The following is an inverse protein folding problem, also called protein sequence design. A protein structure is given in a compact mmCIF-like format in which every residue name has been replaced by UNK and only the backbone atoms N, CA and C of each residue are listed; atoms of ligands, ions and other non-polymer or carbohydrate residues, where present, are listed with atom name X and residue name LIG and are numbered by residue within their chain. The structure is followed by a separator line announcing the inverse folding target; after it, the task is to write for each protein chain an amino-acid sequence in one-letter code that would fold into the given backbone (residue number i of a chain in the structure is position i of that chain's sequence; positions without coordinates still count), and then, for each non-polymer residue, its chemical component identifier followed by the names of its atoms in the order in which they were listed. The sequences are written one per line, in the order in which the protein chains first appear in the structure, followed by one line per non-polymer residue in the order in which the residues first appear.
data_IF_065722496894
#
_entry.id   IF_065722496894
#
_cell.length_a   1.000
_cell.length_b   1.000
_cell.length_c   1.000
_cell.angle_alpha   90.00
_cell.angle_beta   90.00
_cell.angle_gamma   90.00
#
_symmetry.space_group_name_H-M   'P 1'
#
loop_
_entity.id
_entity.type
_entity.pdbx_description
1 polymer ?
#
# COMPACT_ATOMS: atom_id res chain seq x y z
N UNK A 1 -46.42 44.53 6.61
CA UNK A 1 -45.53 43.05 6.30
C UNK A 1 -44.51 43.12 4.90
N UNK A 2 -43.48 43.63 5.57
CA UNK A 2 -42.04 43.32 4.12
C UNK A 2 -41.07 42.19 4.92
N UNK A 3 -41.10 41.40 4.10
CA UNK A 3 -40.29 40.16 4.19
C UNK A 3 -39.11 40.82 3.45
N UNK A 4 -37.90 40.59 4.05
CA UNK A 4 -36.75 40.91 3.48
C UNK A 4 -35.84 39.85 3.13
N UNK A 5 -35.94 39.36 1.81
CA UNK A 5 -35.37 38.24 1.40
C UNK A 5 -33.53 38.60 1.55
N UNK A 6 -32.79 38.07 2.41
CA UNK A 6 -31.41 38.46 2.05
C UNK A 6 -31.24 37.34 1.28
N UNK A 7 -30.43 37.85 0.65
CA UNK A 7 -29.53 37.21 -0.99
C UNK A 7 -28.27 36.52 -0.09
N UNK A 8 -28.22 35.06 -0.42
CA UNK A 8 -26.20 35.09 0.08
C UNK A 8 -25.41 35.16 -1.11
N UNK A 9 -24.61 36.09 -0.81
CA UNK A 9 -23.42 36.14 -1.64
C UNK A 9 -22.83 34.75 -1.94
N UNK A 10 -22.47 33.94 -2.58
CA UNK A 10 -21.67 32.72 -2.68
C UNK A 10 -20.42 33.67 -3.02
N UNK A 11 -19.15 33.43 -2.34
CA UNK A 11 -18.00 33.87 -2.48
C UNK A 11 -17.37 33.72 -4.20
N UNK A 12 -17.05 34.49 -4.83
CA UNK A 12 -16.31 33.99 -6.03
C UNK A 12 -15.06 33.32 -6.11
N UNK A 13 -15.69 31.86 -6.67
CA UNK A 13 -14.45 30.86 -6.73
C UNK A 13 -13.39 31.24 -8.18
N UNK A 14 -12.24 31.57 -7.15
CA UNK A 14 -11.14 32.20 -8.05
C UNK A 14 -10.41 31.05 -8.74
N UNK A 15 -10.23 31.43 -10.38
CA UNK A 15 -10.02 30.33 -10.93
C UNK A 15 -8.76 30.34 -11.59
N UNK A 16 -8.31 29.46 -11.33
CA UNK A 16 -6.34 29.60 -11.24
C UNK A 16 -6.00 29.64 -12.68
N UNK A 17 -4.74 30.18 -12.71
CA UNK A 17 -4.28 30.19 -13.98
C UNK A 17 -3.97 28.86 -14.23
N UNK A 18 -3.31 28.73 -15.59
CA UNK A 18 -2.47 27.63 -15.90
C UNK A 18 -0.81 27.73 -15.21
N UNK A 19 -0.71 28.52 -14.91
CA UNK A 19 0.85 28.87 -14.33
C UNK A 19 0.90 28.70 -12.65
N UNK A 20 -0.30 28.48 -12.25
CA UNK A 20 -0.59 28.33 -10.91
C UNK A 20 -0.65 26.91 -10.88
N UNK A 21 -1.95 26.40 -11.55
CA UNK A 21 -2.02 25.29 -11.71
C UNK A 21 -0.67 24.39 -12.30
N UNK A 22 0.08 24.53 -13.48
CA UNK A 22 1.39 23.51 -12.95
C UNK A 22 1.83 23.64 -11.34
N UNK A 23 2.23 25.19 -10.92
CA UNK A 23 2.70 24.69 -9.55
C UNK A 23 2.25 24.23 -8.57
N UNK A 24 1.20 23.92 -8.42
CA UNK A 24 0.36 22.98 -8.06
C UNK A 24 0.68 21.24 -7.82
N UNK A 25 0.45 21.66 -9.01
CA UNK A 25 0.58 19.77 -9.77
C UNK A 25 1.87 19.30 -9.26
N UNK A 26 2.65 20.31 -9.94
CA UNK A 26 4.35 20.00 -9.64
C UNK A 26 5.19 19.92 -8.37
N UNK A 27 4.81 21.02 -7.40
CA UNK A 27 5.35 20.93 -5.88
C UNK A 27 5.48 19.74 -5.39
N UNK A 28 6.37 19.62 -4.27
CA UNK A 28 6.37 18.57 -3.45
C UNK A 28 6.89 17.05 -4.28
N UNK A 29 7.23 17.35 -5.78
CA UNK A 29 7.68 16.47 -6.28
C UNK A 29 9.13 15.30 -6.58
N UNK A 30 9.72 14.70 -6.67
CA UNK A 30 11.12 14.54 -6.45
C UNK A 30 11.47 14.66 -8.06
N UNK A 31 10.59 14.60 -9.35
CA UNK A 31 10.93 14.18 -10.93
C UNK A 31 9.45 14.33 -11.43
N UNK A 32 9.92 15.85 -12.19
CA UNK A 32 8.75 15.76 -13.58
C UNK A 32 9.33 15.19 -14.93
N UNK A 33 9.05 15.21 -15.47
CA UNK A 33 9.19 14.61 -17.17
C UNK A 33 8.04 14.51 -17.98
N UNK A 34 8.12 15.79 -19.19
CA UNK A 34 7.15 15.94 -19.93
C UNK A 34 6.62 17.29 -19.37
N UNK A 35 7.18 17.84 -18.92
CA UNK A 35 6.52 19.28 -18.18
C UNK A 35 6.26 20.32 -19.05
N UNK A 36 6.67 20.75 -20.09
CA UNK A 36 5.98 21.49 -21.74
C UNK A 36 4.72 21.01 -21.89
N UNK A 37 4.83 19.61 -22.26
CA UNK A 37 3.44 19.25 -22.44
C UNK A 37 2.50 19.02 -21.54
N UNK A 38 2.64 19.34 -20.68
CA UNK A 38 1.63 20.11 -19.65
C UNK A 38 1.53 21.18 -19.72
N UNK A 39 2.69 21.92 -19.53
CA UNK A 39 2.01 24.01 -19.63
C UNK A 39 1.29 23.92 -20.67
N UNK A 40 1.69 23.17 -22.39
CA UNK A 40 0.76 23.56 -23.46
C UNK A 40 -0.34 23.19 -23.22
N UNK A 41 -0.95 21.89 -22.76
CA UNK A 41 -2.49 21.38 -22.26
C UNK A 41 -2.65 22.01 -21.90
N UNK A 42 -2.42 22.67 -20.18
CA UNK A 42 -2.45 23.76 -19.23
C UNK A 42 -3.17 24.80 -20.19
N UNK A 43 -2.77 25.47 -21.63
CA UNK A 43 -2.97 26.47 -21.77
C UNK A 43 -4.94 26.53 -22.49
N UNK A 44 -4.97 25.15 -22.82
CA UNK A 44 -6.10 24.55 -23.35
C UNK A 44 -7.30 24.23 -22.39
N UNK A 45 -6.57 23.28 -21.94
CA UNK A 45 -8.16 22.99 -20.75
C UNK A 45 -7.01 22.27 -19.32
N UNK A 46 -7.88 21.85 -18.54
CA UNK A 46 -7.58 21.07 -17.57
C UNK A 46 -6.71 19.44 -17.77
N UNK A 47 -6.28 18.89 -17.18
CA UNK A 47 -5.19 17.74 -17.49
C UNK A 47 -6.13 16.65 -16.73
N UNK A 48 -5.92 15.53 -17.15
CA UNK A 48 -6.20 14.19 -16.77
C UNK A 48 -5.15 13.24 -16.45
N UNK A 49 -4.92 12.43 -15.14
CA UNK A 49 -4.35 11.97 -14.50
C UNK A 49 -5.11 11.02 -14.34
N UNK A 50 -3.86 9.53 -14.01
CA UNK A 50 -3.86 8.41 -13.25
C UNK A 50 -2.65 8.03 -12.48
N UNK A 51 -3.55 7.11 -11.54
CA UNK A 51 -2.32 6.85 -10.53
C UNK A 51 -3.20 5.32 -9.99
N UNK A 52 -2.13 4.71 -10.51
CA UNK A 52 -2.56 2.84 -10.09
C UNK A 52 -1.59 2.49 -9.11
N UNK A 53 -2.77 1.68 -7.70
CA UNK A 53 -2.61 1.06 -7.18
C UNK A 53 -3.01 -0.04 -6.98
N UNK A 54 -2.10 -1.82 -6.59
CA UNK A 54 -2.64 -3.06 -6.95
C UNK A 54 -3.32 -3.14 -5.55
N UNK A 55 -4.13 -3.86 -5.36
CA UNK A 55 -4.74 -4.11 -4.19
C UNK A 55 -4.31 -5.60 -3.44
N UNK A 56 -3.70 -5.65 -3.07
CA UNK A 56 -2.70 -6.51 -2.49
C UNK A 56 -2.27 -6.59 -0.64
N UNK A 57 -1.16 -5.86 0.21
CA UNK A 57 -1.51 -5.77 1.50
C UNK A 57 -2.80 -4.72 1.79
N UNK A 58 -2.82 -4.52 2.95
CA UNK A 58 -3.54 -3.67 3.82
C UNK A 58 -3.05 -1.96 3.61
N UNK A 59 -3.40 -1.11 2.83
CA UNK A 59 -2.88 0.04 3.05
C UNK A 59 -2.82 0.74 4.69
N UNK A 60 -1.35 1.62 4.24
CA UNK A 60 -1.11 1.77 5.82
C UNK A 60 -0.72 3.17 5.72
N UNK A 61 -0.16 4.06 6.65
CA UNK A 61 -0.23 5.28 6.36
C UNK A 61 0.41 6.12 5.62
N UNK A 62 1.65 5.42 4.81
CA UNK A 62 2.57 6.10 4.05
C UNK A 62 1.64 6.13 2.54
N UNK A 63 0.52 5.59 2.88
CA UNK A 63 -0.45 6.19 1.48
C UNK A 63 -0.68 7.04 1.53
N UNK A 64 -0.96 8.57 2.63
CA UNK A 64 -1.33 9.60 2.81
C UNK A 64 -0.38 10.47 1.85
N UNK A 65 0.95 9.85 1.34
CA UNK A 65 1.97 11.03 0.70
C UNK A 65 1.16 10.77 -0.82
N UNK A 66 0.94 9.73 -1.42
CA UNK A 66 0.45 9.79 -2.74
C UNK A 66 -1.27 10.59 -2.52
N UNK A 67 -2.19 10.17 -1.73
CA UNK A 67 -2.98 10.60 -1.25
C UNK A 67 -3.44 12.33 -1.26
N UNK A 68 -1.93 12.63 -0.51
CA UNK A 68 -2.15 14.11 -0.49
C UNK A 68 -1.57 14.87 -1.88
N UNK A 69 -0.96 14.55 -2.92
CA UNK A 69 -0.60 14.71 -3.57
C UNK A 69 -1.69 14.67 -4.89
N UNK A 70 -2.45 13.49 -4.66
CA UNK A 70 -3.79 13.76 -5.61
C UNK A 70 -4.98 14.87 -5.19
N UNK A 71 -4.85 15.30 -3.76
CA UNK A 71 -5.35 16.50 -3.59
C UNK A 71 -5.06 17.93 -3.79
N UNK A 72 -3.96 18.10 -4.49
CA UNK A 72 -3.52 18.98 -4.67
C UNK A 72 -3.45 18.86 -6.61
N UNK A 73 -4.00 17.70 -6.99
CA UNK A 73 -4.10 17.42 -8.34
C UNK A 73 -5.61 18.37 -8.44
N UNK A 74 -6.62 17.36 -7.79
CA UNK A 74 -8.09 18.03 -7.68
C UNK A 74 -8.30 19.44 -7.33
N UNK A 75 -7.23 19.86 -6.44
CA UNK A 75 -7.65 21.34 -6.25
C UNK A 75 -7.14 22.03 -7.89
N UNK A 76 -5.92 21.37 -8.32
CA UNK A 76 -5.71 22.18 -9.76
C UNK A 76 -6.74 21.94 -11.04
N UNK A 77 -7.69 21.56 -10.16
CA UNK A 77 -8.44 21.27 -11.38
C UNK A 77 -8.78 20.03 -12.27
N UNK A 78 -8.12 19.11 -11.88
CA UNK A 78 -7.23 17.65 -12.97
C UNK A 78 -8.29 16.91 -12.76
N UNK A 79 -8.56 16.22 -13.31
CA UNK A 79 -9.48 15.22 -13.67
C UNK A 79 -8.62 13.89 -13.32
N UNK A 80 -8.94 13.22 -12.11
CA UNK A 80 -8.05 12.34 -11.06
C UNK A 80 -8.54 10.72 -11.48
N UNK A 81 -8.28 9.58 -11.85
CA UNK A 81 -8.81 8.48 -12.26
C UNK A 81 -7.49 8.02 -11.29
N UNK A 82 -8.38 6.48 -10.12
CA UNK A 82 -7.64 6.10 -9.58
C UNK A 82 -7.98 4.71 -10.22
N UNK A 83 -6.45 3.73 -10.67
CA UNK A 83 -6.43 2.49 -11.01
C UNK A 83 -6.43 1.77 -10.13
N UNK A 84 -7.52 0.87 -9.47
CA UNK A 84 -7.40 -0.27 -8.81
C UNK A 84 -6.90 -1.35 -9.22
N UNK A 85 -5.56 -1.83 -9.75
CA UNK A 85 -5.07 -2.16 -10.51
C UNK A 85 -5.26 -3.88 -9.76
N UNK A 86 -6.06 -4.67 -10.19
CA UNK A 86 -6.54 -6.31 -9.79
C UNK A 86 -5.80 -6.65 -10.71
N UNK A 87 -5.80 -6.82 -12.11
CA UNK A 87 -5.12 -7.61 -12.70
C UNK A 87 -3.87 -7.50 -12.42
N UNK A 88 -3.26 -6.22 -12.13
CA UNK A 88 -1.50 -6.64 -11.60
C UNK A 88 -1.52 -7.23 -9.92
N UNK A 89 -2.39 -6.90 -9.27
CA UNK A 89 -1.99 -7.89 -7.71
C UNK A 89 -2.35 -9.23 -8.03
N UNK A 90 -2.85 -9.30 -9.24
CA UNK A 90 -2.92 -11.15 -9.51
C UNK A 90 -1.53 -10.98 -9.81
N UNK A 91 -0.80 -10.49 -11.07
CA UNK A 91 0.43 -11.05 -11.79
C UNK A 91 1.39 -10.78 -10.54
N UNK A 92 1.08 -9.65 -9.57
CA UNK A 92 2.57 -9.68 -8.79
C UNK A 92 2.52 -10.41 -7.80
N UNK A 93 3.11 -11.84 -8.34
CA UNK A 93 3.71 -12.88 -7.27
C UNK A 93 2.30 -13.86 -6.57
N UNK A 94 1.39 -13.99 -6.67
CA UNK A 94 0.23 -14.33 -6.61
C UNK A 94 0.01 -13.96 -5.06
N UNK A 95 0.07 -12.89 -4.39
CA UNK A 95 -0.18 -12.45 -3.37
C UNK A 95 -1.97 -12.67 -3.02
N UNK A 96 -2.55 -12.71 -3.47
CA UNK A 96 -3.75 -13.54 -3.04
C UNK A 96 -4.44 -13.98 -4.87
N UNK A 97 -5.16 -14.72 -4.52
CA UNK A 97 -6.60 -15.67 -5.39
C UNK A 97 -7.20 -14.35 -5.98
N UNK A 98 -7.65 -14.19 -7.42
CA UNK A 98 -8.48 -13.70 -8.04
C UNK A 98 -9.45 -13.07 -7.37
N UNK A 99 -10.49 -13.74 -6.82
CA UNK A 99 -11.51 -13.43 -5.77
C UNK A 99 -11.38 -12.68 -4.73
N UNK A 100 -10.27 -12.75 -4.20
CA UNK A 100 -9.81 -11.75 -3.01
C UNK A 100 -9.22 -10.62 -3.13
N UNK A 101 -8.36 -10.40 -4.58
CA UNK A 101 -8.00 -9.38 -5.44
C UNK A 101 -9.51 -8.33 -5.50
N UNK A 102 -10.29 -8.90 -6.10
CA UNK A 102 -11.80 -8.03 -6.31
C UNK A 102 -12.51 -7.58 -4.83
N UNK A 103 -12.46 -8.35 -3.95
CA UNK A 103 -12.75 -8.23 -2.98
C UNK A 103 -11.88 -7.14 -1.88
N UNK A 104 -10.13 -6.80 -2.26
CA UNK A 104 -9.47 -6.00 -1.69
C UNK A 104 -9.53 -4.91 -2.84
N UNK A 105 -9.90 -4.58 -3.97
CA UNK A 105 -10.31 -3.71 -4.59
C UNK A 105 -11.19 -2.99 -4.36
N UNK A 106 -12.82 -3.45 -3.85
CA UNK A 106 -13.68 -3.01 -3.22
C UNK A 106 -13.45 -2.16 -1.87
N UNK A 107 -12.26 -2.88 -0.99
CA UNK A 107 -12.32 -2.45 0.42
C UNK A 107 -11.12 -0.86 0.33
N UNK A 108 -9.67 -0.99 -0.69
CA UNK A 108 -9.60 -0.17 -1.21
C UNK A 108 -10.31 1.05 -1.95
N UNK A 109 -10.97 0.97 -2.41
CA UNK A 109 -12.04 2.27 -3.45
C UNK A 109 -13.26 2.75 -2.15
N UNK A 110 -13.26 2.04 -1.06
CA UNK A 110 -13.86 2.49 0.47
C UNK A 110 -12.97 2.76 1.35
N UNK A 111 -11.85 2.51 1.07
CA UNK A 111 -10.72 3.08 1.83
C UNK A 111 -10.50 4.51 1.96
N UNK A 112 -10.09 4.69 0.40
CA UNK A 112 -9.13 5.45 -0.49
C UNK A 112 -10.29 7.17 -0.05
N UNK A 113 -11.44 6.66 -0.72
CA UNK A 113 -12.85 7.35 -0.45
C UNK A 113 -12.80 7.88 0.83
N UNK A 114 -12.75 6.56 2.19
CA UNK A 114 -12.55 7.94 3.58
C UNK A 114 -11.82 8.62 3.93
N UNK A 115 -10.36 8.18 3.02
CA UNK A 115 -9.25 9.22 3.66
C UNK A 115 -9.70 10.51 2.60
N UNK A 116 -10.52 10.62 1.16
CA UNK A 116 -10.48 11.39 0.78
C UNK A 116 -11.58 12.73 1.58
N UNK A 117 -12.74 11.85 2.20
CA UNK A 117 -13.42 12.71 2.97
C UNK A 117 -12.93 13.34 4.24
N UNK A 118 -11.79 12.35 5.17
CA UNK A 118 -11.44 13.13 5.83
C UNK A 118 -10.03 14.23 6.06
N UNK A 119 -10.03 14.15 4.78
CA UNK A 119 -9.34 15.54 4.35
C UNK A 119 -10.07 16.51 3.80
N UNK A 120 -11.18 16.55 3.77
CA UNK A 120 -12.85 17.32 2.74
C UNK A 120 -12.71 17.52 1.51
N UNK A 121 -11.73 16.52 1.03
CA UNK A 121 -12.20 16.67 -0.70
C UNK A 121 -13.19 15.65 -1.13
N UNK A 122 -13.73 17.11 -2.18
CA UNK A 122 -14.45 16.28 -3.35
C UNK A 122 -14.19 15.58 -4.03
N UNK A 123 -15.03 14.67 -4.14
CA UNK A 123 -14.81 13.07 -5.24
C UNK A 123 -15.19 13.54 -6.45
N UNK A 124 -15.91 14.41 -6.19
CA UNK A 124 -16.24 14.72 -7.65
C UNK A 124 -15.44 14.98 -9.35
N UNK A 125 -14.58 14.95 -8.93
CA UNK A 125 -13.32 14.54 -10.13
C UNK A 125 -12.54 13.52 -9.88
N UNK A 126 -12.89 12.31 -8.67
CA UNK A 126 -12.51 11.11 -8.48
C UNK A 126 -13.04 10.00 -9.26
N UNK A 127 -12.32 9.10 -10.46
CA UNK A 127 -13.03 8.17 -10.75
C UNK A 127 -12.08 7.13 -10.12
N UNK A 128 -13.04 6.23 -9.87
CA UNK A 128 -12.38 4.52 -9.68
C UNK A 128 -12.81 3.55 -10.87
N UNK A 129 -11.21 3.21 -11.29
CA UNK A 129 -11.31 2.32 -12.13
C UNK A 129 -10.67 1.16 -11.91
N UNK A 130 -11.48 -0.10 -12.40
CA UNK A 130 -11.39 -1.66 -11.70
C UNK A 130 -10.19 -1.68 -13.42
N UNK A 131 -9.00 -2.16 -12.87
CA UNK A 131 -8.32 -3.02 -14.47
C UNK A 131 -8.90 -4.11 -15.17
N UNK A 132 -9.31 -4.98 -14.66
CA UNK A 132 -9.98 -5.81 -14.94
C UNK A 132 -11.25 -5.33 -15.91
N UNK A 133 -11.97 -4.32 -16.30
CA UNK A 133 -13.13 -3.57 -16.47
C UNK A 133 -12.44 -3.83 -17.88
N UNK A 134 -11.71 -3.35 -17.96
CA UNK A 134 -10.51 -2.97 -19.70
C UNK A 134 -9.71 -4.13 -20.18
N UNK A 135 -8.58 -4.05 -19.37
CA UNK A 135 -7.48 -5.75 -19.26
C UNK A 135 -7.94 -6.19 -20.11
N UNK A 136 -9.28 -7.10 -20.18
CA UNK A 136 -9.73 -8.41 -20.77
C UNK A 136 -9.85 -8.06 -22.50
N UNK A 137 -10.07 -6.94 -22.89
CA UNK A 137 -11.06 -6.60 -24.18
C UNK A 137 -9.85 -7.02 -25.00
N UNK A 138 -10.62 -7.06 -26.25
CA UNK A 138 -9.73 -7.83 -27.28
C UNK A 138 -8.95 -6.45 -27.81
N UNK A 139 -8.86 -5.37 -27.97
CA UNK A 139 -8.27 -4.24 -28.13
C UNK A 139 -7.28 -4.26 -27.25
N UNK A 140 -7.01 -3.95 -25.78
CA UNK A 140 -6.32 -3.73 -24.93
C UNK A 140 -5.14 -5.41 -25.21
N UNK A 141 -5.92 -6.56 -25.38
CA UNK A 141 -5.03 -7.61 -25.64
C UNK A 141 -4.38 -7.48 -26.86
N UNK A 142 -4.88 -6.71 -27.99
CA UNK A 142 -4.15 -6.57 -29.28
C UNK A 142 -3.28 -6.12 -29.07
N UNK A 143 -3.20 -5.02 -28.27
CA UNK A 143 -1.75 -4.07 -27.98
C UNK A 143 -0.80 -4.65 -27.35
N UNK A 144 -1.74 -5.53 -25.81
CA UNK A 144 -0.58 -6.18 -25.45
C UNK A 144 0.63 -7.00 -26.00
N UNK A 145 -0.39 -7.72 -27.16
CA UNK A 145 0.54 -8.91 -28.33
C UNK A 145 1.44 -7.83 -28.79
N UNK A 146 1.34 -6.24 -29.61
CA UNK A 146 1.76 -6.02 -30.30
C UNK A 146 3.17 -5.45 -29.50
N UNK A 147 2.57 -5.26 -27.81
CA UNK A 147 4.39 -4.75 -27.39
C UNK A 147 5.07 -5.68 -27.02
N UNK A 148 4.80 -7.06 -26.14
CA UNK A 148 5.20 -8.14 -25.84
C UNK A 148 5.98 -8.64 -27.37
N UNK A 149 5.84 -8.75 -29.09
CA UNK A 149 6.35 -8.54 -29.75
C UNK A 149 7.59 -7.59 -30.51
N UNK A 150 7.57 -5.96 -29.59
CA UNK A 150 8.64 -5.51 -29.60
C UNK A 150 9.77 -5.43 -28.61
N UNK A 151 9.21 -5.84 -27.15
CA UNK A 151 9.79 -5.41 -26.11
C UNK A 151 10.90 -6.73 -25.77
N UNK A 152 12.07 -6.32 -25.79
CA UNK A 152 12.99 -7.62 -25.30
C UNK A 152 12.75 -8.12 -23.61
N UNK A 153 13.16 -9.16 -23.74
CA UNK A 153 12.95 -9.79 -22.18
C UNK A 153 13.78 -8.92 -21.11
N UNK A 154 15.10 -8.20 -21.53
CA UNK A 154 15.96 -7.54 -21.06
C UNK A 154 14.89 -6.39 -20.53
N UNK A 155 14.69 -5.53 -21.55
CA UNK A 155 13.86 -4.07 -21.15
C UNK A 155 12.59 -4.68 -20.55
N UNK A 156 11.68 -5.41 -20.44
CA UNK A 156 10.70 -5.87 -19.76
C UNK A 156 11.31 -6.30 -18.47
N UNK A 157 11.95 -6.53 -17.97
CA UNK A 157 12.94 -7.55 -16.55
C UNK A 157 13.42 -6.21 -16.01
N UNK A 158 14.22 -5.09 -17.07
CA UNK A 158 14.71 -4.19 -16.18
C UNK A 158 13.68 -3.02 -16.13
N UNK A 159 12.72 -2.81 -16.86
CA UNK A 159 11.37 -2.10 -16.21
C UNK A 159 10.55 -2.39 -14.81
N UNK A 160 10.48 -3.42 -14.79
CA UNK A 160 10.20 -3.91 -13.66
C UNK A 160 10.72 -4.20 -12.14
N UNK A 161 12.18 -4.26 -12.39
CA UNK A 161 13.21 -4.33 -11.79
C UNK A 161 12.57 -3.82 -9.65
N UNK A 162 12.20 -2.59 -9.85
CA UNK A 162 12.16 -2.02 -8.45
C UNK A 162 10.53 -1.97 -7.67
N UNK A 163 9.11 -2.79 -8.84
CA UNK A 163 8.36 -2.71 -8.96
C UNK A 163 7.93 -4.40 -8.68
N UNK A 164 8.31 -4.83 -9.16
CA UNK A 164 7.59 -6.42 -9.28
C UNK A 164 8.71 -6.79 -8.27
N UNK A 165 8.08 -8.14 -7.45
CA UNK A 165 8.30 -8.98 -6.56
C UNK A 165 9.59 -9.90 -7.07
N UNK A 166 11.29 -9.30 -6.65
CA UNK A 166 12.31 -10.25 -7.31
C UNK A 166 12.28 -11.51 -6.46
N UNK A 167 12.26 -12.79 -7.57
CA UNK A 167 11.80 -14.15 -7.00
C UNK A 167 13.66 -14.82 -7.72
N UNK A 168 14.12 -16.04 -7.39
CA UNK A 168 15.39 -16.80 -7.56
C UNK A 168 14.89 -17.41 -9.48
N UNK A 169 13.44 -17.81 -9.40
CA UNK A 169 12.81 -18.12 -10.45
C UNK A 169 11.95 -17.40 -10.75
N UNK A 170 12.11 -15.77 -11.58
CA UNK A 170 11.02 -14.86 -12.16
C UNK A 170 9.83 -15.64 -12.89
N UNK A 171 8.58 -15.29 -12.75
CA UNK A 171 7.60 -15.77 -13.42
C UNK A 171 7.26 -15.07 -14.67
N UNK A 172 6.58 -15.46 -15.92
CA UNK A 172 5.99 -14.79 -17.22
C UNK A 172 5.61 -13.79 -16.60
N UNK A 173 4.71 -13.50 -16.06
CA UNK A 173 4.15 -12.46 -15.20
C UNK A 173 4.67 -11.26 -14.74
N UNK A 174 5.79 -11.22 -14.19
CA UNK A 174 6.33 -10.21 -13.77
C UNK A 174 7.20 -9.59 -15.13
N UNK A 175 7.43 -10.37 -16.27
CA UNK A 175 7.31 -9.39 -17.49
C UNK A 175 6.72 -8.67 -18.09
N UNK A 176 5.22 -9.24 -18.18
CA UNK A 176 3.91 -8.39 -18.25
C UNK A 176 3.93 -7.41 -18.02
N UNK A 177 4.19 -6.94 -16.23
CA UNK A 177 3.73 -5.82 -15.79
C UNK A 177 4.06 -4.54 -16.02
N UNK A 178 4.92 -4.15 -16.64
CA UNK A 178 5.59 -3.01 -17.14
C UNK A 178 4.50 -2.95 -18.19
N UNK A 179 4.49 -3.89 -19.20
CA UNK A 179 3.68 -3.53 -20.74
C UNK A 179 2.34 -3.15 -19.93
N UNK A 180 1.30 -3.96 -19.41
CA UNK A 180 0.14 -3.65 -18.88
C UNK A 180 -0.30 -2.11 -18.53
N UNK A 181 0.96 -1.70 -17.64
CA UNK A 181 1.26 -0.24 -16.95
C UNK A 181 1.63 0.38 -17.66
N UNK A 182 1.89 0.61 -18.74
CA UNK A 182 2.17 1.34 -20.17
C UNK A 182 0.71 1.51 -20.52
N UNK A 183 -0.01 0.54 -21.15
CA UNK A 183 -1.00 0.55 -22.12
C UNK A 183 -2.07 1.22 -21.06
N UNK A 184 -2.04 1.33 -19.59
CA UNK A 184 -3.01 1.70 -19.15
C UNK A 184 -3.24 3.59 -19.15
N UNK A 185 -2.12 4.17 -19.64
CA UNK A 185 -1.93 5.45 -19.99
C UNK A 185 -2.71 6.19 -21.00
N UNK A 186 -3.22 5.01 -22.17
CA UNK A 186 -3.89 5.15 -23.44
C UNK A 186 -5.11 4.55 -22.66
N UNK A 187 -5.31 3.29 -22.26
CA UNK A 187 -6.96 3.06 -22.15
C UNK A 187 -7.31 3.60 -20.94
N UNK A 188 -7.01 4.28 -20.05
CA UNK A 188 -7.69 5.52 -19.18
C UNK A 188 -7.53 7.01 -19.90
N UNK A 189 -7.00 7.15 -20.59
CA UNK A 189 -7.08 8.49 -21.86
C UNK A 189 -6.24 9.38 -20.87
N UNK A 190 -5.48 9.18 -20.45
CA UNK A 190 -4.80 10.34 -19.54
C UNK A 190 -3.68 11.65 -20.18
N UNK A 191 -3.02 12.28 -19.81
CA UNK A 191 -2.56 13.46 -19.89
C UNK A 191 -1.25 12.93 -19.11
N UNK A 192 -1.07 12.24 -17.74
CA UNK A 192 0.12 12.11 -16.97
C UNK A 192 -0.26 10.78 -16.43
N UNK A 193 1.37 9.94 -15.94
CA UNK A 193 0.51 8.90 -14.95
C UNK A 193 1.36 10.16 -13.19
N UNK A 194 0.64 9.68 -11.95
CA UNK A 194 1.66 10.16 -11.05
C UNK A 194 1.83 8.52 -10.11
N UNK A 195 3.20 8.33 -9.58
CA UNK A 195 3.42 7.73 -9.01
C UNK A 195 4.98 7.90 -7.65
N UNK A 196 5.30 7.02 -7.44
CA UNK A 196 6.73 7.02 -6.55
C UNK A 196 7.74 6.80 -7.71
N UNK A 197 8.84 7.40 -7.09
CA UNK A 197 10.35 7.89 -7.56
C UNK A 197 10.64 5.89 -8.40
N UNK A 198 9.61 5.23 -7.54
CA UNK A 198 10.60 3.46 -7.84
C UNK A 198 9.74 3.04 -8.95
N UNK A 199 9.07 4.34 -9.46
CA UNK A 199 7.93 3.46 -10.65
C UNK A 199 8.82 4.12 -12.17
N UNK A 200 9.90 4.94 -12.23
CA UNK A 200 10.62 5.56 -13.01
C UNK A 200 11.00 4.78 -14.07
N UNK A 201 11.20 3.78 -13.56
CA UNK A 201 12.18 2.43 -14.79
C UNK A 201 10.53 1.92 -15.58
N UNK A 202 9.69 1.66 -15.30
CA UNK A 202 8.39 1.40 -16.02
C UNK A 202 7.58 2.86 -15.86
N UNK A 203 7.98 4.13 -16.08
CA UNK A 203 7.52 5.31 -16.70
C UNK A 203 8.26 5.56 -18.11
N UNK A 204 10.19 5.40 -17.79
CA UNK A 204 10.30 5.62 -18.75
C UNK A 204 10.26 4.59 -20.28
N UNK A 205 10.41 3.51 -19.80
CA UNK A 205 9.78 2.52 -20.69
C UNK A 205 8.53 2.76 -21.43
N UNK A 206 7.01 3.37 -20.60
CA UNK A 206 5.66 3.75 -21.28
C UNK A 206 6.37 4.58 -22.45
N UNK A 207 7.28 5.62 -22.32
CA UNK A 207 8.02 6.93 -22.96
C UNK A 207 8.31 6.25 -24.10
N UNK A 208 9.18 5.27 -24.30
CA UNK A 208 10.02 4.77 -25.32
C UNK A 208 8.80 3.48 -25.94
N UNK A 209 7.98 3.11 -25.83
CA UNK A 209 7.45 1.94 -26.21
C UNK A 209 5.77 1.99 -26.50
N UNK A 210 5.56 3.63 -25.79
CA UNK A 210 4.03 3.84 -26.53
C UNK A 210 3.87 4.22 -28.02
N UNK A 211 4.80 5.59 -28.19
CA UNK A 211 4.80 5.67 -29.90
C UNK A 211 5.34 4.60 -30.71
N UNK A 212 5.81 3.59 -30.38
CA UNK A 212 5.85 2.91 -31.48
C UNK A 212 4.75 1.69 -31.68
N UNK A 213 3.62 1.94 -30.99
CA UNK A 213 2.35 1.64 -30.87
C UNK A 213 1.52 2.88 -31.83
N UNK A 214 1.99 3.86 -32.00
CA UNK A 214 1.42 5.16 -32.38
C UNK A 214 0.36 5.78 -31.47
N UNK A 215 1.06 5.47 -30.24
CA UNK A 215 0.30 6.19 -28.74
C UNK A 215 1.38 7.54 -29.05
N UNK A 216 0.02 8.71 -27.83
CA UNK A 216 0.94 9.74 -27.84
C UNK A 216 1.77 9.32 -26.02
N UNK A 217 2.92 9.92 -26.49
CA UNK A 217 4.16 9.85 -25.30
C UNK A 217 2.86 10.54 -23.88
N UNK A 218 3.31 10.38 -22.71
CA UNK A 218 2.79 10.96 -21.16
C UNK A 218 3.85 11.51 -20.45
N UNK A 219 2.94 12.15 -19.87
CA UNK A 219 4.18 12.84 -18.94
C UNK A 219 3.83 12.43 -17.35
N UNK A 220 4.75 12.01 -16.64
CA UNK A 220 5.13 11.49 -15.15
C UNK A 220 5.62 12.12 -14.23
N UNK A 221 4.89 12.10 -13.36
CA UNK A 221 5.52 13.08 -11.88
C UNK A 221 5.35 11.76 -10.92
N UNK A 222 6.49 12.27 -10.46
CA UNK A 222 7.30 11.05 -9.09
C UNK A 222 7.49 11.83 -8.19
N UNK A 223 6.60 10.95 -7.24
CA UNK A 223 6.62 11.46 -5.67
C UNK A 223 7.94 10.75 -4.80
N UNK A 224 8.74 11.62 -3.77
CA UNK A 224 9.49 10.79 -3.11
C UNK A 224 8.94 9.71 -2.21
N UNK A 225 10.50 8.95 -2.13
CA UNK A 225 10.08 7.71 -0.89
C UNK A 225 9.98 8.14 0.31
N UNK A 226 9.28 8.04 0.55
CA UNK A 226 8.92 8.33 2.58
C UNK A 226 9.29 6.69 3.54
N UNK A 227 10.22 7.07 4.37
CA UNK A 227 10.98 5.95 5.51
C UNK A 227 9.88 5.16 6.32
N UNK A 228 9.73 4.61 6.68
CA UNK A 228 9.31 3.41 6.71
C UNK A 228 9.49 4.05 8.53
N UNK A 229 8.56 3.44 9.79
CA UNK A 229 8.79 3.47 11.27
C UNK A 229 10.44 2.92 11.59
N UNK A 230 10.56 1.86 10.79
CA UNK A 230 11.95 1.70 11.09
C UNK A 230 13.56 1.87 10.61
N UNK A 231 12.93 3.19 9.81
CA UNK A 231 14.07 3.39 9.06
C UNK A 231 14.30 3.20 7.40
N UNK A 232 13.72 2.24 6.79
CA UNK A 232 13.35 1.25 5.94
C UNK A 232 12.42 1.86 4.90
N UNK A 233 12.45 0.88 3.78
CA UNK A 233 10.69 1.18 3.15
C UNK A 233 9.70 0.42 3.37
N UNK A 234 8.69 1.21 3.65
CA UNK A 234 7.49 0.92 4.50
C UNK A 234 6.98 -0.44 4.08
N UNK A 235 6.86 -1.53 4.59
CA UNK A 235 6.17 -2.63 3.92
C UNK A 235 5.18 -3.36 4.82
N UNK A 236 4.30 -3.28 2.95
CA UNK A 236 2.93 -3.97 3.87
C UNK A 236 2.57 -5.49 4.08
N UNK A 237 4.03 -6.17 4.47
CA UNK A 237 4.08 -7.51 4.39
C UNK A 237 4.66 -7.84 5.92
N UNK A 238 5.29 -6.47 6.56
CA UNK A 238 6.01 -6.10 7.84
C UNK A 238 4.85 -6.07 9.00
N UNK A 239 4.06 -6.61 9.69
CA UNK A 239 2.57 -6.05 10.33
C UNK A 239 3.11 -4.41 11.37
N UNK A 240 4.55 -5.21 11.93
CA UNK A 240 5.15 -4.16 13.24
C UNK A 240 6.04 -2.61 12.41
N UNK A 241 6.59 -3.08 11.03
CA UNK A 241 7.07 -1.96 10.12
C UNK A 241 6.08 -0.99 9.85
N UNK A 242 4.70 -0.96 10.13
CA UNK A 242 3.61 -0.01 9.50
C UNK A 242 2.71 0.30 10.63
N UNK A 243 1.87 1.40 10.34
CA UNK A 243 0.81 1.85 10.93
C UNK A 243 -0.63 1.69 10.06
N UNK A 244 -1.67 0.88 9.96
CA UNK A 244 -2.67 0.67 9.39
C UNK A 244 -4.00 1.56 9.55
N UNK A 245 -4.77 2.09 8.70
CA UNK A 245 -5.03 3.32 9.20
C UNK A 245 -6.73 2.51 9.66
N UNK A 246 -6.83 1.34 10.20
CA UNK A 246 -7.85 1.22 11.07
C UNK A 246 -6.94 0.33 12.49
N UNK A 247 -5.77 0.60 12.21
CA UNK A 247 -5.06 0.68 14.12
C UNK A 247 -5.56 1.21 15.03
N UNK A 248 -5.86 0.47 16.21
CA UNK A 248 -6.36 1.29 17.11
C UNK A 248 -5.39 2.20 18.00
N UNK A 249 -5.57 3.22 18.63
CA UNK A 249 -4.83 4.43 19.59
C UNK A 249 -4.04 3.32 20.41
N UNK A 250 -3.85 2.26 20.70
CA UNK A 250 -3.24 1.21 21.42
C UNK A 250 -2.28 0.75 20.74
N UNK A 251 -2.77 0.15 19.49
CA UNK A 251 -1.64 -0.42 18.62
C UNK A 251 -0.68 0.57 18.08
N UNK A 252 -1.70 1.71 17.40
CA UNK A 252 -0.38 3.07 17.43
C UNK A 252 0.31 3.63 18.54
N UNK A 253 0.20 3.61 19.61
CA UNK A 253 1.26 3.57 20.41
C UNK A 253 2.22 2.58 20.50
N UNK A 254 1.46 1.47 20.61
CA UNK A 254 2.80 0.33 20.42
C UNK A 254 3.71 0.35 19.43
N UNK A 255 3.59 0.61 18.11
CA UNK A 255 4.20 0.74 16.83
C UNK A 255 5.33 2.17 16.92
N UNK A 256 4.45 3.19 17.65
CA UNK A 256 5.46 4.05 17.57
C UNK A 256 6.74 4.23 18.77
N UNK A 257 5.80 3.53 19.72
CA UNK A 257 7.06 2.75 21.51
C UNK A 257 8.22 2.32 20.92
N UNK A 258 7.92 1.06 20.03
CA UNK A 258 8.97 0.32 19.85
C UNK A 258 10.07 0.98 18.21
N UNK A 259 9.51 2.08 17.58
CA UNK A 259 9.94 2.75 16.92
C UNK A 259 11.64 3.18 16.80
N UNK A 260 12.75 3.15 15.99
CA UNK A 260 14.10 3.49 16.77
C UNK A 260 13.60 5.03 16.60
N UNK A 261 14.72 6.20 17.68
CA UNK A 261 14.02 7.24 17.70
C UNK A 261 15.24 7.71 19.09
N UNK A 262 16.84 7.58 18.79
CA UNK A 262 17.69 8.05 19.77
C UNK A 262 17.94 9.50 19.58
N UNK A 263 18.11 10.01 21.42
CA UNK A 263 18.21 11.27 20.98
C UNK A 263 19.38 12.25 20.17
N UNK A 264 18.91 12.88 19.84
CA UNK A 264 19.50 13.77 18.45
C UNK A 264 19.90 13.37 17.15
N UNK A 265 19.32 12.15 16.82
CA UNK A 265 19.80 10.93 15.36
C UNK A 265 18.48 11.64 14.92
N UNK A 266 18.71 12.23 13.93
CA UNK A 266 17.50 12.88 12.44
C UNK A 266 17.54 11.89 11.59
N UNK A 267 18.81 11.40 11.11
CA UNK A 267 19.09 10.42 9.75
C UNK A 267 18.32 8.84 10.26
N UNK A 268 17.46 8.29 9.51
CA UNK A 268 17.01 6.94 9.77
C UNK A 268 15.75 7.08 10.80
N UNK A 269 15.37 8.35 11.21
CA UNK A 269 14.32 8.65 12.40
C UNK A 269 13.07 8.16 11.56
N UNK A 270 12.58 7.05 11.83
CA UNK A 270 11.35 7.09 11.24
C UNK A 270 9.74 7.57 12.19
N UNK A 271 10.00 8.47 13.20
CA UNK A 271 9.17 9.31 13.51
C UNK A 271 9.26 10.29 13.23
N UNK A 272 10.62 11.26 13.22
CA UNK A 272 10.50 12.59 12.40
C UNK A 272 10.27 12.48 10.80
N UNK A 273 10.57 11.25 10.52
CA UNK A 273 10.65 11.07 8.96
C UNK A 273 8.69 10.62 8.65
N UNK A 274 8.40 10.41 9.77
CA UNK A 274 6.37 10.40 9.34
C UNK A 274 5.89 11.65 10.08
N UNK A 275 6.33 12.49 10.84
CA UNK A 275 5.95 13.87 10.68
C UNK A 275 5.79 15.04 9.84
N UNK A 276 7.87 14.55 9.50
CA UNK A 276 7.97 15.32 8.06
C UNK A 276 7.13 15.35 7.22
N UNK A 277 6.87 14.03 6.45
CA UNK A 277 6.55 13.31 5.25
C UNK A 277 4.96 13.62 5.54
N UNK A 278 4.28 13.34 6.51
CA UNK A 278 2.55 12.72 6.41
C UNK A 278 2.33 13.90 7.23
N UNK A 279 2.65 14.20 8.67
CA UNK A 279 1.73 14.95 9.04
C UNK A 279 1.54 16.55 9.20
N UNK A 280 3.11 16.73 8.96
CA UNK A 280 2.89 18.43 7.90
C UNK A 280 2.80 18.48 6.96
N UNK A 281 2.83 18.09 6.10
CA UNK A 281 1.92 18.15 4.75
C UNK A 281 0.88 18.00 4.76
N UNK A 282 -0.35 17.03 5.26
CA UNK A 282 -1.53 17.06 5.59
C UNK A 282 -2.18 17.97 6.27
N UNK A 283 -1.27 18.86 7.08
CA UNK A 283 -1.74 19.42 7.90
C UNK A 283 -1.78 21.24 7.32
N UNK A 284 -0.69 21.17 6.61
CA UNK A 284 -0.68 22.37 5.61
C UNK A 284 -1.95 22.03 4.36
N UNK A 285 -1.77 21.55 3.74
CA UNK A 285 -3.41 20.75 2.62
C UNK A 285 -4.60 21.22 3.45
N UNK A 286 -4.86 20.83 4.76
CA UNK A 286 -6.15 21.48 5.73
C UNK A 286 -5.59 22.85 5.84
N UNK A 287 -4.74 23.32 6.13
CA UNK A 287 -4.95 24.77 6.37
C UNK A 287 -5.03 25.70 5.23
N UNK A 288 -5.48 25.27 4.06
CA UNK A 288 -5.77 26.18 2.82
C UNK A 288 -6.51 25.26 1.80
N UNK A 289 -6.50 26.32 0.37
CA UNK A 289 -7.54 25.63 -0.36
C UNK A 289 -9.11 25.33 0.04
N UNK A 290 -9.31 26.20 0.70
CA UNK A 290 -10.89 26.23 1.25
C UNK A 290 -11.13 25.11 2.04
N UNK A 291 -10.34 24.92 2.88
CA UNK A 291 -10.31 23.80 4.43
C UNK A 291 -10.27 23.55 5.23
N UNK A 292 -10.96 23.13 6.36
CA UNK A 292 -10.47 23.11 7.79
C UNK A 292 -9.30 23.12 8.13
N UNK A 293 -9.00 24.52 8.68
CA UNK A 293 -7.76 25.08 9.16
C UNK A 293 -7.60 23.97 10.82
N UNK A 294 -8.70 23.43 11.69
CA UNK A 294 -8.33 23.00 12.59
C UNK A 294 -7.20 21.55 12.35
N UNK A 295 -6.31 21.54 13.43
CA UNK A 295 -4.89 20.56 13.55
C UNK A 295 -4.96 20.30 14.86
N UNK A 296 -4.94 19.20 15.32
CA UNK A 296 -4.73 18.69 16.86
C UNK A 296 -3.72 18.73 17.11
N UNK A 297 -2.60 18.93 16.19
CA UNK A 297 -0.89 19.11 16.41
C UNK A 297 -0.27 20.43 15.96
N UNK A 298 -1.62 21.33 15.64
CA UNK A 298 -0.88 22.67 15.51
C UNK A 298 -1.35 23.56 15.98
N UNK A 299 -1.19 24.27 17.15
CA UNK A 299 -2.23 25.38 17.81
C UNK A 299 -2.91 27.15 17.08
N UNK A 300 -2.46 27.01 16.49
CA UNK A 300 -2.10 28.56 15.32
C UNK A 300 -1.50 27.98 13.41
N UNK A 301 -1.87 28.86 13.37
CA UNK A 301 -2.02 28.52 11.21
C UNK A 301 -0.22 28.71 10.87
N UNK A 302 0.11 29.80 12.18
CA UNK A 302 1.48 29.79 11.59
C UNK A 302 2.65 28.84 12.21
N UNK A 303 2.01 27.30 12.85
CA UNK A 303 2.63 26.29 13.29
C UNK A 303 2.20 24.91 12.70
N UNK A 304 3.28 24.57 12.19
CA UNK A 304 3.26 23.10 11.66
C UNK A 304 3.18 22.21 12.52
N UNK A 305 3.51 22.27 13.71
CA UNK A 305 3.53 21.04 14.61
C UNK A 305 3.93 21.19 16.27
N UNK A 306 2.96 20.81 17.30
CA UNK A 306 3.30 21.56 18.46
C UNK A 306 3.66 20.08 19.50
N UNK A 307 4.99 19.65 19.95
CA UNK A 307 5.46 19.32 21.05
C UNK A 307 5.30 19.40 22.28
N UNK A 308 3.98 19.31 22.99
CA UNK A 308 3.95 19.27 24.85
C UNK A 308 4.78 18.21 25.11
N UNK A 309 5.92 18.53 26.14
CA UNK A 309 6.63 18.10 26.86
C UNK A 309 6.21 18.03 28.05
N UNK A 310 6.75 16.72 28.94
CA UNK A 310 6.43 16.56 30.18
C UNK A 310 6.49 17.66 31.38
N UNK A 311 5.52 18.05 32.10
CA UNK A 311 5.53 19.35 33.01
C UNK A 311 6.24 18.69 33.92
N UNK A 312 6.52 17.72 34.18
CA UNK A 312 7.18 16.80 35.65
C UNK A 312 8.80 16.68 35.28
N UNK A 313 9.45 17.26 34.00
CA UNK A 313 10.56 17.08 34.04
C UNK A 313 11.22 18.47 33.01
N UNK A 314 10.11 19.81 33.67
CA UNK A 314 10.49 21.03 33.01
C UNK A 314 10.58 21.07 31.56
N UNK A 315 9.43 20.01 31.11
CA UNK A 315 9.13 20.18 29.39
C UNK A 315 7.91 21.08 29.60
N UNK A 316 7.99 22.90 28.49
CA UNK A 316 7.34 23.26 27.92
C UNK A 316 7.02 23.00 26.66
N UNK A 317 5.82 23.64 26.25
CA UNK A 317 5.16 23.71 24.88
C UNK A 317 6.15 24.24 23.87
N UNK A 318 6.78 22.92 23.17
CA UNK A 318 7.17 23.58 22.10
C UNK A 318 6.30 23.71 20.25
N UNK A 319 6.67 25.20 20.11
CA UNK A 319 6.23 25.45 18.56
C UNK A 319 6.66 25.38 17.66
N UNK A 320 6.53 24.47 16.34
CA UNK A 320 7.78 24.72 15.12
C UNK A 320 6.77 25.27 13.95
N UNK A 321 7.43 26.55 13.59
CA UNK A 321 6.76 27.24 12.05
C UNK A 321 7.55 25.92 10.93
N UNK A 322 8.36 25.23 11.18
CA UNK A 322 8.83 24.48 9.47
C UNK A 322 9.51 22.84 10.36
N UNK A 323 9.18 21.82 9.31
CA UNK A 323 9.67 20.98 9.37
C UNK A 323 11.44 20.63 10.20
N UNK A 324 12.22 21.43 9.65
CA UNK A 324 13.79 22.08 9.44
C UNK A 324 13.76 22.21 11.14
N UNK A 325 13.11 23.32 11.66
CA UNK A 325 12.93 23.67 12.85
C UNK A 325 13.27 22.77 13.84
N UNK A 326 11.88 21.51 13.33
CA UNK A 326 11.66 20.40 14.18
C UNK A 326 12.85 19.47 14.43
N UNK A 327 13.74 19.12 13.51
CA UNK A 327 14.64 18.48 13.22
C UNK A 327 15.94 18.99 14.14
N UNK A 328 16.35 20.14 13.56
CA UNK A 328 17.37 20.95 14.63
C UNK A 328 16.92 21.09 15.91
N UNK A 329 15.70 21.39 16.35
CA UNK A 329 15.61 21.29 17.95
C UNK A 329 15.73 19.85 18.02
N UNK A 330 15.47 19.19 17.18
CA UNK A 330 15.95 17.21 18.05
C UNK A 330 17.08 17.13 17.91
N UNK A 331 17.98 17.56 17.19
CA UNK A 331 19.41 17.39 16.78
C UNK A 331 20.43 17.90 17.97
N UNK A 332 20.00 19.40 18.74
CA UNK A 332 20.67 19.64 19.52
C UNK A 332 19.88 19.16 20.87
N UNK A 333 19.23 18.01 21.27
CA UNK A 333 19.01 17.46 22.36
C UNK A 333 17.84 18.30 22.90
N UNK A 334 16.98 19.37 22.46
CA UNK A 334 16.07 19.72 23.12
C UNK A 334 14.61 19.49 23.46
N UNK A 335 14.45 18.05 22.69
CA UNK A 335 13.29 17.42 22.40
C UNK A 335 13.51 16.10 22.87
N UNK A 336 13.00 15.84 24.02
CA UNK A 336 12.90 14.37 24.72
C UNK A 336 12.68 13.30 24.02
N UNK A 337 13.39 12.15 23.35
CA UNK A 337 12.15 11.11 22.39
C UNK A 337 10.92 11.02 22.95
N UNK A 338 10.71 10.60 24.11
CA UNK A 338 9.59 10.53 24.40
C UNK A 338 8.34 11.31 24.37
N UNK A 339 8.75 12.53 24.30
CA UNK A 339 7.55 14.05 23.73
C UNK A 339 7.21 13.73 22.50
N UNK A 340 8.31 13.50 22.01
CA UNK A 340 8.27 13.23 20.22
C UNK A 340 7.10 12.44 19.77
N UNK A 341 7.21 10.81 20.60
CA UNK A 341 6.36 10.08 20.42
C UNK A 341 5.56 10.04 20.87
N UNK A 342 5.30 10.71 22.21
CA UNK A 342 3.42 10.83 22.35
C UNK A 342 3.06 11.85 21.37
N UNK A 343 3.34 13.15 21.17
CA UNK A 343 2.98 14.34 19.80
C UNK A 343 2.54 13.63 18.80
N UNK A 344 3.53 12.38 18.17
CA UNK A 344 3.57 11.87 17.19
C UNK A 344 1.93 10.94 17.05
N UNK A 345 1.79 9.82 18.11
CA UNK A 345 0.88 9.33 18.59
C UNK A 345 -0.33 9.86 18.70
N UNK A 346 -0.35 11.23 18.85
CA UNK A 346 -1.78 11.90 19.29
C UNK A 346 -1.83 12.56 17.68
N UNK A 347 -0.73 12.92 16.86
CA UNK A 347 -1.17 13.72 15.41
C UNK A 347 -1.75 12.69 14.69
N UNK A 348 -1.56 11.42 14.68
CA UNK A 348 -1.49 9.88 14.02
C UNK A 348 -3.24 9.76 14.20
N UNK A 349 -3.33 9.48 15.86
CA UNK A 349 -4.58 8.94 16.22
C UNK A 349 -5.62 10.07 15.37
N UNK A 350 -5.44 11.51 15.58
CA UNK A 350 -6.27 12.38 15.25
C UNK A 350 -7.03 12.37 13.72
N UNK A 351 -5.36 12.05 12.74
CA UNK A 351 -5.79 11.84 11.13
C UNK A 351 -6.51 10.49 11.41
N UNK A 352 -5.75 9.42 12.01
CA UNK A 352 -6.91 8.13 12.05
C UNK A 352 -8.58 8.33 12.28
N UNK A 353 -9.13 9.15 12.86
CA UNK A 353 -9.89 8.82 13.73
C UNK A 353 -11.36 8.79 12.92
N UNK A 354 -11.36 10.04 11.90
CA UNK A 354 -12.55 10.34 10.92
C UNK A 354 -12.40 9.01 9.82
N UNK A 355 -11.69 8.62 9.71
CA UNK A 355 -11.51 7.51 8.67
C UNK A 355 -11.92 5.96 9.53
N UNK A 356 -11.81 5.66 11.06
CA UNK A 356 -12.44 5.13 11.83
C UNK A 356 -13.53 4.86 12.03
N UNK A 357 -13.95 6.17 12.19
CA UNK A 357 -15.50 6.48 12.32
C UNK A 357 -16.11 6.27 11.27
N UNK A 358 -16.03 6.54 10.24
CA UNK A 358 -16.43 5.91 8.51
C UNK A 358 -16.53 4.49 8.42
N UNK A 359 -15.24 4.17 8.99
CA UNK A 359 -15.69 2.55 8.76
C UNK A 359 -16.42 2.23 10.00
N UNK A 360 -16.82 2.22 11.22
CA UNK A 360 -17.13 1.98 12.25
C UNK A 360 -18.81 2.27 12.07
N UNK A 361 -19.35 3.45 11.19
CA UNK A 361 -20.38 3.82 10.96
C UNK A 361 -21.14 3.19 9.40
N UNK A 362 -19.84 2.10 8.77
CA UNK A 362 -20.19 1.77 7.00
C UNK A 362 -19.95 0.08 7.67
N UNK A 363 -21.66 -0.30 7.53
CA UNK A 363 -21.69 -1.56 7.48
C UNK A 363 -21.02 -2.44 5.98
N UNK A 364 -21.07 -1.61 5.08
CA UNK A 364 -20.66 -2.20 3.82
C UNK A 364 -18.98 -2.11 4.00
N UNK A 365 -18.50 -1.21 3.97
CA UNK A 365 -17.01 -1.05 4.54
C UNK A 365 -16.49 -2.05 5.52
N UNK A 366 -17.06 -2.26 6.53
CA UNK A 366 -16.76 -3.62 7.55
C UNK A 366 -16.85 -5.16 7.08
N UNK A 367 -18.05 -4.99 5.82
CA UNK A 367 -18.20 -6.01 5.25
C UNK A 367 -17.21 -6.19 4.08
N UNK A 368 -16.44 -4.99 3.77
CA UNK A 368 -15.43 -5.19 2.95
C UNK A 368 -14.25 -5.62 3.12
N UNK A 369 -13.97 -5.40 4.31
CA UNK A 369 -12.44 -5.20 4.86
C UNK A 369 -12.44 -6.55 5.14
N UNK A 370 -13.73 -7.17 6.01
CA UNK A 370 -14.03 -8.63 6.65
C UNK A 370 -13.20 -9.83 4.94
N UNK A 371 -14.20 -9.33 4.09
CA UNK A 371 -14.28 -9.83 2.82
C UNK A 371 -12.44 -10.06 2.14
N UNK A 372 -11.98 -8.89 2.36
CA UNK A 372 -10.57 -8.69 1.42
C UNK A 372 -9.67 -9.01 2.15
N UNK A 373 -9.46 -9.11 3.61
CA UNK A 373 -8.91 -9.72 4.84
C UNK A 373 -9.14 -10.54 5.47
N UNK A 374 -9.50 -12.05 5.58
CA UNK A 374 -10.21 -13.00 6.52
C UNK A 374 -8.99 -13.31 7.66
N UNK A 375 -9.94 -13.09 8.57
CA UNK A 375 -8.80 -13.33 9.62
C UNK A 375 -7.97 -14.79 9.44
N UNK A 376 -6.41 -14.60 9.58
CA UNK A 376 -5.78 -15.95 9.56
C UNK A 376 -6.15 -17.01 10.66
N UNK A 377 -6.86 -18.27 9.85
CA UNK A 377 -7.09 -19.66 10.49
C UNK A 377 -5.73 -20.03 10.95
N UNK A 378 -5.28 -20.29 12.05
CA UNK A 378 -4.05 -20.65 12.55
C UNK A 378 -4.41 -22.25 12.50
N UNK A 379 -3.56 -22.48 11.74
CA UNK A 379 -3.45 -24.06 11.66
C UNK A 379 -3.38 -24.96 12.69
N UNK A 380 -3.78 -25.69 12.90
CA UNK A 380 -3.79 -26.17 14.73
C UNK A 380 -2.43 -27.25 14.56
N UNK A 381 -1.21 -26.54 14.81
CA UNK A 381 -0.27 -27.35 15.00
C UNK A 381 -0.71 -29.23 15.55
N UNK A 382 -0.74 -29.82 15.07
CA UNK A 382 -1.24 -31.05 15.41
C UNK A 382 0.29 -31.17 16.86
N UNK A 383 -0.41 -31.55 18.15
CA UNK A 383 0.33 -31.82 19.34
C UNK A 383 1.46 -33.31 19.42
N UNK A 384 2.51 -31.89 19.37
CA UNK A 384 3.72 -33.02 19.29
C UNK A 384 4.06 -34.27 20.42
N UNK A 385 3.13 -35.30 20.21
CA UNK A 385 3.22 -35.92 21.07
C UNK A 385 4.77 -36.23 21.66
N UNK A 386 5.20 -36.47 22.83
CA UNK A 386 6.01 -36.22 23.74
C UNK A 386 6.98 -37.44 23.41
N UNK A 387 8.14 -37.74 22.14
CA UNK A 387 8.43 -38.57 22.67
C UNK A 387 9.38 -38.68 24.02
N UNK A 388 9.11 -39.75 24.62
CA UNK A 388 9.38 -40.55 25.55
C UNK A 388 10.93 -40.67 25.40
N UNK A 389 11.99 -40.13 26.53
CA UNK A 389 13.27 -40.68 26.13
C UNK A 389 13.92 -40.88 27.48
N UNK A 390 13.78 -42.09 27.22
CA UNK A 390 14.22 -43.26 28.52
C UNK A 390 15.73 -43.26 28.80
N UNK A 391 15.85 -42.93 30.48
CA UNK A 391 16.78 -42.45 30.92
C UNK A 391 17.62 -43.50 30.65
N UNK A 392 19.29 -42.73 30.82
CA UNK A 392 20.22 -43.77 30.34
C UNK A 392 20.38 -45.13 31.67
N UNK A 393 20.55 -46.70 30.89
CA UNK A 393 20.85 -47.57 31.64
C UNK A 393 21.19 -47.76 32.83
N UNK A 394 22.73 -46.95 33.00
CA UNK A 394 23.10 -47.16 34.51
C UNK A 394 22.63 -46.04 35.48
N UNK A 395 21.61 -45.22 35.38
CA UNK A 395 20.61 -44.65 36.49
C UNK A 395 19.00 -45.17 36.38
N UNK A 396 18.76 -46.40 35.72
CA UNK A 396 17.22 -47.23 35.88
C UNK A 396 17.66 -48.25 37.03
N UNK A 397 16.35 -47.94 38.21
CA UNK A 397 16.32 -49.22 38.92
C UNK A 397 16.17 -50.81 38.61
N UNK A 398 15.82 -51.56 39.21
CA UNK A 398 15.54 -52.92 38.75
C UNK A 398 14.18 -52.89 37.91
N UNK A 399 12.90 -52.15 38.88
CA UNK A 399 11.87 -51.64 38.63
C UNK A 399 11.30 -51.05 37.24
N UNK A 400 12.44 -50.01 37.15
CA UNK A 400 12.40 -49.19 35.71
C UNK A 400 12.87 -50.22 34.67
N UNK A 401 14.05 -50.96 34.94
CA UNK A 401 14.22 -52.06 33.68
C UNK A 401 13.46 -52.80 33.40
N UNK A 402 12.65 -53.51 34.41
CA UNK A 402 11.69 -54.11 33.74
C UNK A 402 10.32 -54.03 33.16
N UNK A 403 9.73 -52.28 33.35
CA UNK A 403 8.65 -51.82 33.04
C UNK A 403 9.13 -51.35 31.73
N UNK A 404 10.72 -51.14 30.97
CA UNK A 404 11.03 -50.50 29.96
C UNK A 404 11.17 -51.58 29.42
N UNK A 405 11.50 -52.64 29.45
CA UNK A 405 11.41 -54.12 29.08
C UNK A 405 10.01 -54.92 28.17
N UNK A 406 9.02 -54.42 29.03
CA UNK A 406 7.86 -54.52 29.15
C UNK A 406 7.42 -54.05 27.69
N UNK A 407 7.52 -52.52 27.72
CA UNK A 407 6.83 -51.19 26.85
C UNK A 407 7.76 -51.63 25.38
N UNK A 408 9.21 -52.22 25.83
CA UNK A 408 9.71 -53.32 23.98
C UNK A 408 9.03 -53.76 23.69
N UNK A 409 8.94 -55.07 24.53
CA UNK A 409 8.32 -56.22 23.80
C UNK A 409 6.54 -55.81 23.60
N UNK A 410 5.98 -54.82 24.12
CA UNK A 410 4.54 -54.47 23.05
C UNK A 410 4.66 -53.81 22.16
N UNK A 411 5.78 -52.98 22.00
CA UNK A 411 6.46 -51.72 20.35
C UNK A 411 6.62 -53.04 19.50
N UNK A 412 7.72 -54.10 19.87
CA UNK A 412 7.84 -54.99 18.81
C UNK A 412 6.92 -55.92 18.68
N UNK A 413 5.69 -56.31 18.85
CA UNK A 413 4.36 -57.25 19.11
C UNK A 413 3.72 -56.23 18.08
N UNK A 414 3.65 -54.89 18.47
CA UNK A 414 2.97 -54.09 17.46
C UNK A 414 3.47 -53.77 16.28
N UNK A 415 5.00 -53.95 15.86
CA UNK A 415 5.47 -53.69 14.72
C UNK A 415 6.06 -55.48 13.78
N UNK A 416 5.72 -56.52 14.19
CA UNK A 416 5.04 -57.87 13.75
C UNK A 416 3.98 -57.79 13.03
N UNK A 417 3.21 -56.90 13.56
CA UNK A 417 1.82 -57.05 13.00
C UNK A 417 1.59 -56.72 11.11
N UNK A 418 2.61 -55.90 11.10
CA UNK A 418 3.14 -55.28 9.74
C UNK A 418 3.60 -55.63 8.67
N UNK A 419 3.93 -57.02 9.07
CA UNK A 419 5.01 -57.17 7.63
C UNK A 419 4.15 -58.97 6.87
N UNK A 420 2.77 -59.14 7.45
CA UNK A 420 2.00 -59.61 6.82
C UNK A 420 1.21 -59.49 5.46
N UNK A 421 0.89 -58.20 5.47
CA UNK A 421 0.01 -57.72 4.11
C UNK A 421 0.56 -57.27 3.17
N UNK A 422 1.87 -56.68 2.52
CA UNK A 422 2.70 -56.50 1.41
C UNK A 422 3.50 -57.61 1.07
N UNK A 423 2.71 -58.90 0.16
CA UNK A 423 3.27 -59.92 -0.64
C UNK A 423 2.20 -60.57 -1.34
N UNK A 424 2.09 -59.74 -2.69
CA UNK A 424 1.72 -60.39 -3.54
C UNK A 424 1.62 -59.46 -4.97
N UNK A 425 1.84 -59.81 -5.89
CA UNK A 425 1.79 -59.31 -7.54
C UNK A 425 2.05 -57.98 -7.94
N UNK A 426 3.26 -58.70 -8.37
CA UNK A 426 4.16 -57.70 -9.47
C UNK A 426 3.59 -58.26 -10.68
N UNK A 427 2.99 -57.43 -11.57
CA UNK A 427 2.38 -57.89 -12.91
C UNK A 427 2.34 -57.15 -14.30
N UNK A 428 3.41 -57.07 -15.43
CA UNK A 428 3.25 -56.43 -16.52
C UNK A 428 1.97 -56.16 -16.89
N UNK A 429 2.05 -54.98 -18.04
CA UNK A 429 1.10 -54.70 -19.48
C UNK A 429 -0.03 -53.76 -19.18
N UNK A 430 0.00 -52.62 -20.50
CA UNK A 430 1.02 -52.54 -20.96
C UNK A 430 -0.04 -50.99 -22.03
N UNK A 431 0.52 -50.39 -23.43
CA UNK A 431 -0.15 -48.81 -23.75
C UNK A 431 -1.40 -49.13 -24.04
N UNK A 432 -2.00 -48.12 -23.26
CA UNK A 432 -3.77 -47.43 -23.85
C UNK A 432 -5.14 -47.63 -22.85
N UNK A 433 -4.69 -45.73 -22.62
CA UNK A 433 -5.78 -45.51 -22.07
C UNK A 433 -5.36 -43.94 -21.60
N UNK A 434 -5.44 -42.96 -22.91
CA UNK A 434 -5.15 -41.52 -23.30
C UNK A 434 -5.80 -40.95 -24.35
N UNK A 435 -6.70 -42.18 -24.49
CA UNK A 435 -7.92 -41.56 -25.69
C UNK A 435 -9.47 -41.66 -25.54
N UNK A 436 -9.72 -41.79 -24.17
CA UNK A 436 -11.25 -41.80 -23.66
C UNK A 436 -11.71 -40.46 -22.86
N UNK A 437 -10.57 -39.87 -22.72
CA UNK A 437 -11.09 -38.13 -21.86
C UNK A 437 -10.75 -37.08 -22.89
N UNK A 438 -11.04 -37.30 -24.11
CA UNK A 438 -11.37 -35.75 -24.97
C UNK A 438 -12.70 -36.03 -25.84
N UNK A 439 -13.79 -36.73 -25.85
CA UNK A 439 -14.44 -36.83 -26.12
C UNK A 439 -16.34 -36.26 -25.52
N UNK A 440 -15.93 -35.92 -24.40
CA UNK A 440 -17.17 -35.45 -23.70
C UNK A 440 -16.81 -34.06 -22.71
N UNK A 441 -16.32 -33.18 -23.61
CA UNK A 441 -16.54 -31.92 -23.72
C UNK A 441 -16.81 -31.01 -24.92
N UNK A 442 -17.81 -31.72 -26.33
CA UNK A 442 -18.14 -31.18 -27.15
C UNK A 442 -19.43 -31.79 -27.50
N UNK A 443 -20.80 -31.36 -26.98
CA UNK A 443 -22.01 -30.97 -27.30
C UNK A 443 -22.84 -29.82 -26.90
#
# INVERSE_FOLDING_TARGET
MSASTTEGTSAPTRSLSASQKYEIITQNLAEVLGGDAMKATLEERDLVAYWGTAPTGRPHLGYFVPLAKLADFITAGVEVKILLADVHAFLDNLKAPLELVQARAEYYRLLISSVFRSLHLSLDQVKFVVGSSYQYSAEYNLDKYKLTSITSEHDARKAGAEVVKQVSSPLLSGLLYPLLQALDEEYLGVDFQFGGVDQRKIFTYAELYLPKLGYKKRSHLMNSMVPGLSGGKMSSSDPNSKIDFLDTPAQVKTKIQKAHCAPGEVEGNGVLAFIRNVVIPIGKLMSGQGRASERAWADSDDVVFTIKGDPKHGGQARRFASADDLEEAYAANEIHPGDLKIAAVQAINALLKPIQDDFSGSEAFKTAEAKAYPPEVKATKPKKEKKFTPKPEHLKTPEEKARDAAAAAAAAAAAGGAEAETGKASGVESTGDLKQALDAVAN
#
